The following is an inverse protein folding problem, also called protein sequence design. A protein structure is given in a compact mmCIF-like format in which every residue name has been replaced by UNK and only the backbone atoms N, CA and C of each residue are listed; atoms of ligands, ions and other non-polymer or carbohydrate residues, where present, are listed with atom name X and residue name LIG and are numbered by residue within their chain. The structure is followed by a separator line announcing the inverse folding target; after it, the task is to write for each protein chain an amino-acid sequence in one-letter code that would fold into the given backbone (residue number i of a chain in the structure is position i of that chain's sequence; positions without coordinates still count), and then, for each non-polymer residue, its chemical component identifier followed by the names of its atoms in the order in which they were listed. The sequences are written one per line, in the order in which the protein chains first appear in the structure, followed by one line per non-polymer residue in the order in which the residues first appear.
data_IF_432360720056
#
_entry.id   IF_432360720056
#
_cell.length_a   1.000
_cell.length_b   1.000
_cell.length_c   1.000
_cell.angle_alpha   90.00
_cell.angle_beta   90.00
_cell.angle_gamma   90.00
#
_symmetry.space_group_name_H-M   'P 1'
#
loop_
_entity.id
_entity.type
_entity.pdbx_description
1 polymer ?
#
# COMPACT_ATOMS: atom_id res chain seq x y z
N UNK A 1 15.80 -23.23 -10.96
CA UNK A 1 16.90 -22.46 -10.99
C UNK A 1 16.32 -21.11 -11.11
N UNK A 2 16.95 -20.41 -10.05
CA UNK A 2 16.82 -18.89 -10.33
C UNK A 2 17.68 -18.10 -11.67
N UNK A 3 16.81 -17.30 -12.22
CA UNK A 3 17.16 -16.94 -13.00
C UNK A 3 18.51 -16.04 -12.96
N UNK A 4 19.67 -16.03 -13.51
CA UNK A 4 20.52 -15.05 -13.36
C UNK A 4 20.28 -13.68 -13.25
N UNK A 5 20.13 -13.48 -12.37
CA UNK A 5 20.22 -11.33 -12.28
C UNK A 5 21.22 -10.82 -12.87
N UNK A 6 20.46 -10.03 -13.09
CA UNK A 6 21.85 -9.61 -14.58
C UNK A 6 22.28 -8.69 -13.37
N UNK A 7 23.54 -8.48 -14.14
CA UNK A 7 24.59 -7.66 -12.82
C UNK A 7 24.40 -6.29 -12.49
N UNK A 8 23.82 -5.84 -11.38
CA UNK A 8 23.59 -4.92 -10.83
C UNK A 8 25.26 -4.74 -10.68
N UNK A 9 25.12 -3.31 -11.33
CA UNK A 9 26.76 -2.41 -11.06
C UNK A 9 26.35 -1.64 -10.18
N UNK A 10 26.46 -2.04 -8.90
CA UNK A 10 26.71 -1.14 -7.60
C UNK A 10 28.50 -1.10 -7.07
N UNK A 11 28.48 0.22 -6.52
CA UNK A 11 29.68 0.68 -5.92
C UNK A 11 29.64 -0.73 -5.09
N UNK A 12 31.10 -0.93 -4.34
CA UNK A 12 31.13 -1.69 -3.07
C UNK A 12 30.83 -1.39 -2.19
N UNK A 13 30.67 0.21 -2.03
CA UNK A 13 30.21 0.75 -0.92
C UNK A 13 30.04 1.74 -1.19
N UNK A 14 28.79 2.50 -0.38
CA UNK A 14 28.36 4.07 -0.38
C UNK A 14 29.35 4.75 0.02
N UNK A 15 29.35 6.05 -0.56
CA UNK A 15 30.67 7.14 0.10
C UNK A 15 30.82 7.58 1.67
N UNK A 16 29.69 7.24 2.20
CA UNK A 16 29.33 7.13 3.84
C UNK A 16 29.33 6.13 4.40
N UNK A 17 30.72 5.72 5.57
CA UNK A 17 30.50 4.43 5.83
C UNK A 17 29.01 4.03 7.10
N UNK A 18 28.00 3.40 6.41
CA UNK A 18 26.91 3.46 7.29
C UNK A 18 27.62 2.30 8.00
N UNK A 19 27.20 3.01 9.36
CA UNK A 19 27.16 2.10 10.79
C UNK A 19 26.57 1.36 10.78
N UNK A 20 26.81 0.08 11.33
CA UNK A 20 25.81 -1.47 10.92
C UNK A 20 24.60 -1.11 10.88
N UNK A 21 23.59 -0.91 10.10
CA UNK A 21 22.63 -0.52 10.95
C UNK A 21 21.64 -1.83 11.59
N UNK A 22 21.27 -1.43 12.88
CA UNK A 22 20.38 -2.71 13.29
C UNK A 22 19.14 -3.16 12.06
N UNK A 23 19.11 -4.45 12.81
CA UNK A 23 17.96 -4.58 10.89
C UNK A 23 16.81 -4.27 11.31
N UNK A 24 16.79 -3.64 10.12
CA UNK A 24 15.50 -3.26 9.69
C UNK A 24 14.37 -3.71 10.84
N UNK A 25 13.84 -2.80 11.77
CA UNK A 25 12.73 -3.39 12.35
C UNK A 25 11.25 -3.51 11.72
N UNK A 26 10.76 -4.38 11.88
CA UNK A 26 9.33 -4.31 11.47
C UNK A 26 8.84 -2.79 11.84
N UNK A 27 8.83 -2.51 12.77
CA UNK A 27 8.07 -1.36 13.80
C UNK A 27 9.62 -0.26 14.08
N UNK A 28 10.05 0.43 12.86
CA UNK A 28 11.20 1.02 12.84
C UNK A 28 10.67 2.35 12.86
N UNK A 29 9.78 3.07 13.22
CA UNK A 29 9.02 4.32 13.81
C UNK A 29 8.86 4.24 15.32
N UNK A 30 8.53 3.22 16.27
CA UNK A 30 9.43 3.35 17.42
C UNK A 30 10.60 3.95 17.91
N UNK A 31 11.43 4.23 17.39
CA UNK A 31 12.27 4.82 16.99
C UNK A 31 12.43 6.10 17.76
N UNK A 32 11.02 7.00 17.28
CA UNK A 32 10.91 8.42 17.85
C UNK A 32 10.08 8.48 19.14
N UNK A 33 10.07 7.26 19.71
CA UNK A 33 9.36 7.22 21.09
C UNK A 33 8.03 8.11 21.32
N UNK A 34 7.10 8.17 20.43
CA UNK A 34 6.10 8.97 20.72
C UNK A 34 4.77 7.68 20.27
N UNK A 35 4.11 7.63 21.39
CA UNK A 35 3.00 6.60 21.25
C UNK A 35 1.85 6.70 20.65
N UNK A 36 1.44 8.07 19.96
CA UNK A 36 0.29 8.64 19.68
C UNK A 36 0.85 8.07 17.82
N UNK A 37 1.91 8.02 17.42
CA UNK A 37 2.94 8.07 16.11
C UNK A 37 2.36 6.04 16.58
N UNK A 38 2.87 5.70 17.16
CA UNK A 38 2.99 4.30 17.37
C UNK A 38 1.28 3.50 17.13
N UNK A 39 0.24 3.99 17.86
CA UNK A 39 -1.12 4.16 17.34
C UNK A 39 -1.44 4.06 15.99
N UNK A 40 -1.62 5.53 15.78
CA UNK A 40 -1.88 5.54 13.98
C UNK A 40 -0.88 4.78 13.10
N UNK A 41 0.31 4.08 13.14
CA UNK A 41 0.85 3.37 12.21
C UNK A 41 0.33 1.95 12.50
N UNK A 42 -0.10 1.39 13.86
CA UNK A 42 -1.04 0.27 14.28
C UNK A 42 -2.43 0.42 13.34
N UNK A 43 -3.21 1.72 13.54
CA UNK A 43 -4.16 1.87 12.69
C UNK A 43 -4.33 1.83 11.25
N UNK A 44 -3.35 2.27 10.41
CA UNK A 44 -2.77 2.12 9.45
C UNK A 44 -2.40 1.06 8.65
N UNK A 45 -1.42 0.33 9.63
CA UNK A 45 -1.36 -1.43 9.02
C UNK A 45 -2.82 -2.17 8.93
N UNK A 46 -3.62 -1.88 10.04
CA UNK A 46 -4.61 -2.59 10.21
C UNK A 46 -6.08 -2.50 9.71
N UNK A 47 -6.56 -0.88 8.93
CA UNK A 47 -7.31 -0.42 8.51
C UNK A 47 -6.95 0.29 6.93
N UNK A 48 -6.02 0.55 6.20
CA UNK A 48 -5.50 0.51 5.02
C UNK A 48 -5.70 -0.39 4.01
N UNK A 49 -7.13 0.25 3.22
CA UNK A 49 -7.69 -0.04 2.32
C UNK A 49 -6.55 -0.63 0.76
N UNK A 50 -6.04 0.03 0.38
CA UNK A 50 -4.50 -0.32 -0.36
C UNK A 50 -3.75 -1.35 0.11
N UNK A 51 -3.74 -1.82 1.57
CA UNK A 51 -3.15 -2.94 2.10
C UNK A 51 -3.70 -4.13 1.98
N UNK A 52 -5.36 -4.14 2.37
CA UNK A 52 -6.12 -5.12 1.92
C UNK A 52 -6.28 -5.57 0.96
N UNK A 53 -6.10 -4.91 -0.15
CA UNK A 53 -6.65 -4.85 -1.92
C UNK A 53 -4.99 -5.83 -2.27
N UNK A 54 -3.83 -4.79 -1.96
CA UNK A 54 -2.58 -5.80 -1.87
C UNK A 54 -2.49 -7.16 -1.13
N UNK A 55 -3.24 -7.55 -0.51
CA UNK A 55 -2.95 -8.80 0.59
C UNK A 55 -4.15 -9.55 -0.67
N UNK A 56 -5.73 -9.10 -0.92
CA UNK A 56 -6.23 -9.94 -1.68
C UNK A 56 -5.76 -10.19 -3.49
N UNK A 57 -5.00 -9.10 -3.43
CA UNK A 57 -4.06 -9.73 -5.08
C UNK A 57 -3.30 -10.91 -4.69
N UNK A 58 -1.92 -10.81 -3.72
CA UNK A 58 -1.53 -11.93 -3.26
C UNK A 58 -2.55 -13.54 -3.04
N UNK A 59 -3.34 -13.42 -2.43
CA UNK A 59 -4.28 -14.67 -2.29
C UNK A 59 -4.79 -15.10 -4.00
N UNK A 60 -5.05 -13.78 -5.05
CA UNK A 60 -5.22 -14.17 -6.54
C UNK A 60 -4.33 -14.90 -6.55
N UNK A 61 -3.32 -14.63 -6.84
CA UNK A 61 -1.58 -15.05 -7.27
C UNK A 61 -1.61 -16.17 -6.86
N UNK A 62 -1.13 -16.67 -5.46
CA UNK A 62 -1.76 -17.84 -5.05
C UNK A 62 -2.52 -19.11 -5.69
N UNK A 63 -3.89 -18.43 -5.94
CA UNK A 63 -5.14 -19.28 -6.46
C UNK A 63 -4.66 -19.46 -7.81
N UNK A 64 -4.30 -18.66 -8.71
CA UNK A 64 -3.64 -18.59 -10.22
C UNK A 64 -2.73 -19.51 -9.78
N UNK A 65 -1.06 -19.98 -9.14
CA UNK A 65 -0.45 -20.41 -8.72
C UNK A 65 -0.60 -22.19 -9.09
N UNK A 66 -2.08 -22.58 -8.06
CA UNK A 66 -2.90 -23.93 -7.83
C UNK A 66 -3.21 -24.14 -8.98
N UNK A 67 -4.22 -23.22 -9.79
CA UNK A 67 -4.72 -23.14 -11.16
C UNK A 67 -3.62 -23.47 -12.22
N UNK A 68 -2.52 -22.86 -12.48
CA UNK A 68 -1.90 -23.13 -13.20
C UNK A 68 -0.92 -24.52 -12.99
N UNK A 69 -1.22 -25.25 -12.22
CA UNK A 69 -0.67 -26.64 -11.65
C UNK A 69 -1.70 -27.75 -11.75
N UNK A 70 -2.82 -27.69 -12.38
CA UNK A 70 -3.93 -28.28 -12.44
C UNK A 70 -3.97 -29.24 -13.99
N UNK A 71 -3.17 -28.58 -14.92
CA UNK A 71 -3.29 -29.40 -16.11
C UNK A 71 -1.90 -30.68 -15.65
N UNK A 72 -0.89 -31.20 -14.72
CA UNK A 72 -0.23 -31.51 -14.15
C UNK A 72 -0.89 -32.94 -13.72
N UNK A 73 -2.48 -32.69 -13.64
CA UNK A 73 -2.74 -33.65 -13.26
C UNK A 73 -4.17 -34.54 -14.26
N UNK A 74 -4.14 -35.67 -14.30
CA UNK A 74 -5.35 -35.78 -15.39
C UNK A 74 -7.03 -35.16 -14.96
N UNK A 75 -7.63 -34.74 -15.95
CA UNK A 75 -8.70 -33.61 -15.69
C UNK A 75 -9.83 -35.31 -15.96
N UNK A 76 -11.26 -35.00 -14.85
CA UNK A 76 -12.20 -36.12 -15.18
C UNK A 76 -13.73 -34.97 -15.44
N UNK A 77 -14.12 -35.31 -16.72
CA UNK A 77 -15.40 -34.54 -16.80
C UNK A 77 -16.76 -35.59 -17.10
N UNK A 78 -17.61 -34.92 -16.81
CA UNK A 78 -18.99 -35.75 -16.39
C UNK A 78 -19.70 -34.65 -17.17
N UNK A 79 -20.47 -35.55 -18.38
CA UNK A 79 -21.22 -34.61 -19.35
C UNK A 79 -22.88 -35.35 -19.42
N UNK A 80 -24.09 -35.00 -18.99
CA UNK A 80 -25.32 -35.29 -18.99
C UNK A 80 -25.73 -34.79 -20.20
N UNK A 81 -26.58 -35.22 -21.56
CA UNK A 81 -26.86 -34.55 -22.91
C UNK A 81 -28.53 -35.47 -22.98
N UNK A 82 -29.73 -34.69 -23.02
CA UNK A 82 -30.66 -34.78 -23.25
C UNK A 82 -31.42 -34.13 -25.07
N UNK A 83 -31.31 -34.95 -26.02
CA UNK A 83 -31.41 -34.25 -27.20
C UNK A 83 -33.15 -35.00 -27.65
N UNK A 84 -33.82 -33.80 -28.09
CA UNK A 84 -35.04 -34.34 -28.73
C UNK A 84 -34.45 -33.86 -30.06
N UNK A 85 -35.05 -35.22 -31.54
CA UNK A 85 -34.91 -34.40 -32.92
C UNK A 85 -36.46 -35.07 -33.28
N UNK A 86 -36.62 -34.06 -33.96
CA UNK A 86 -37.93 -34.44 -34.90
C UNK A 86 -37.72 -34.24 -36.56
N UNK A 87 -38.07 -35.46 -36.88
CA UNK A 87 -37.48 -35.95 -38.50
C UNK A 87 -39.01 -35.95 -38.89
N UNK A 88 -39.31 -34.59 -40.66
CA UNK A 88 -40.44 -35.59 -41.46
C UNK A 88 -40.43 -36.86 -41.79
N UNK A 89 -41.75 -37.37 -41.70
CA UNK A 89 -41.57 -38.65 -42.28
C UNK A 89 -42.36 -39.02 -43.40
N UNK A 90 -42.76 -40.44 -43.98
CA UNK A 90 -43.85 -40.18 -44.77
C UNK A 90 -45.61 -40.43 -44.38
N UNK A 91 -45.56 -40.58 -43.20
CA UNK A 91 -46.70 -40.80 -42.79
C UNK A 91 -46.54 -39.74 -41.20
N UNK A 92 -46.10 -38.29 -41.06
CA UNK A 92 -45.97 -37.71 -40.14
C UNK A 92 -44.97 -37.52 -39.69
N UNK A 93 -44.58 -36.27 -38.71
CA UNK A 93 -43.43 -36.30 -38.15
C UNK A 93 -42.85 -37.07 -37.05
N UNK A 94 -41.96 -38.05 -37.21
CA UNK A 94 -41.23 -38.52 -36.08
C UNK A 94 -40.44 -37.91 -35.01
N UNK A 95 -40.37 -38.37 -33.85
CA UNK A 95 -39.96 -37.42 -32.82
C UNK A 95 -39.25 -38.46 -31.72
N UNK A 96 -37.75 -38.72 -32.04
CA UNK A 96 -37.14 -39.44 -30.90
C UNK A 96 -36.71 -38.52 -29.92
N UNK A 97 -36.23 -38.74 -28.44
CA UNK A 97 -35.83 -38.43 -27.56
C UNK A 97 -34.29 -39.01 -27.23
N UNK A 98 -33.56 -38.66 -27.18
CA UNK A 98 -32.30 -39.60 -26.43
C UNK A 98 -31.76 -38.74 -25.31
N UNK A 99 -31.12 -39.95 -24.56
CA UNK A 99 -30.41 -39.69 -23.31
C UNK A 99 -28.86 -40.19 -23.57
N UNK A 100 -27.71 -39.18 -22.74
CA UNK A 100 -26.70 -39.91 -23.28
C UNK A 100 -25.82 -39.36 -21.97
N UNK A 101 -25.28 -40.04 -21.14
CA UNK A 101 -24.23 -39.55 -19.73
C UNK A 101 -22.59 -40.58 -20.52
N UNK A 102 -22.14 -39.34 -20.27
CA UNK A 102 -20.75 -39.48 -20.91
C UNK A 102 -19.52 -39.08 -19.49
N UNK A 103 -18.12 -40.29 -19.03
CA UNK A 103 -17.46 -39.60 -18.60
C UNK A 103 -16.22 -39.59 -19.59
N UNK A 104 -15.90 -39.12 -19.58
CA UNK A 104 -14.40 -38.51 -20.21
C UNK A 104 -12.67 -38.19 -18.99
N UNK A 105 -11.79 -38.53 -19.39
CA UNK A 105 -11.02 -38.36 -18.66
C UNK A 105 -9.58 -37.91 -19.85
N UNK A 106 -9.20 -36.58 -19.53
CA UNK A 106 -8.01 -36.51 -20.30
C UNK A 106 -6.86 -36.15 -19.70
N UNK A 107 -5.50 -36.09 -20.22
CA UNK A 107 -4.06 -36.11 -19.59
C UNK A 107 -3.10 -35.99 -20.54
N UNK A 108 -2.32 -34.51 -20.70
CA UNK A 108 -1.75 -34.59 -21.35
C UNK A 108 -0.28 -34.25 -20.69
N UNK A 109 0.82 -35.37 -21.64
CA UNK A 109 2.01 -35.06 -21.16
C UNK A 109 3.23 -34.33 -21.56
N UNK A 110 3.16 -33.73 -20.43
CA UNK A 110 4.40 -32.71 -20.19
C UNK A 110 5.55 -32.77 -20.34
N UNK A 111 6.10 -33.21 -21.71
CA UNK A 111 7.60 -33.86 -22.15
C UNK A 111 8.43 -32.92 -22.53
N UNK A 112 8.02 -31.49 -22.72
CA UNK A 112 8.56 -30.01 -23.09
C UNK A 112 8.74 -29.57 -22.25
N UNK A 113 7.92 -29.50 -20.75
CA UNK A 113 7.88 -28.81 -19.54
C UNK A 113 7.20 -27.52 -19.62
N UNK A 114 6.23 -27.87 -20.44
CA UNK A 114 5.69 -26.03 -20.79
C UNK A 114 4.59 -26.25 -19.61
N UNK A 115 4.13 -26.93 -19.11
CA UNK A 115 2.94 -26.77 -18.11
C UNK A 115 3.62 -25.98 -16.59
N UNK A 116 4.78 -27.58 -16.57
CA UNK A 116 6.18 -27.01 -15.25
C UNK A 116 6.33 -25.17 -15.15
N UNK A 117 6.88 -24.99 -16.51
CA UNK A 117 7.40 -23.95 -16.54
C UNK A 117 6.09 -22.72 -16.65
N UNK A 118 4.87 -22.63 -17.21
CA UNK A 118 3.41 -22.06 -16.77
C UNK A 118 3.54 -21.96 -14.63
N UNK A 119 3.36 -23.30 -14.56
CA UNK A 119 3.55 -23.22 -12.88
C UNK A 119 4.31 -22.31 -12.44
N UNK A 120 5.67 -22.49 -12.63
CA UNK A 120 6.95 -22.38 -11.85
C UNK A 120 6.79 -20.54 -12.55
N UNK A 121 5.86 -19.99 -13.21
CA UNK A 121 5.75 -18.42 -13.39
C UNK A 121 4.93 -18.02 -12.69
N UNK A 122 3.83 -18.74 -12.47
CA UNK A 122 3.06 -18.00 -11.32
C UNK A 122 3.57 -18.41 -9.82
N UNK A 123 4.23 -18.78 -9.72
CA UNK A 123 4.79 -19.24 -8.48
C UNK A 123 6.03 -17.87 -8.10
N UNK A 124 6.54 -17.79 -9.46
CA UNK A 124 7.47 -16.19 -9.36
C UNK A 124 6.37 -15.12 -9.25
N UNK A 125 5.47 -15.43 -9.91
CA UNK A 125 4.14 -14.08 -9.76
C UNK A 125 4.17 -14.11 -8.20
N UNK A 126 3.77 -14.93 -7.20
CA UNK A 126 3.17 -15.02 -5.94
C UNK A 126 4.36 -14.25 -5.42
N UNK A 127 5.49 -14.78 -5.91
CA UNK A 127 6.83 -14.08 -4.78
C UNK A 127 6.69 -12.54 -5.62
N UNK A 128 6.67 -11.62 -6.44
CA UNK A 128 6.31 -10.32 -6.47
C UNK A 128 5.12 -9.95 -6.13
N UNK A 129 3.99 -10.79 -5.72
CA UNK A 129 2.97 -9.81 -5.43
C UNK A 129 3.14 -10.04 -3.41
N UNK A 130 4.10 -10.96 -3.32
CA UNK A 130 4.23 -10.85 -1.52
C UNK A 130 5.65 -9.63 -1.41
N UNK A 131 6.21 -9.32 -2.17
CA UNK A 131 7.50 -8.13 -2.37
C UNK A 131 6.53 -6.69 -2.68
N UNK A 132 5.18 -6.87 -3.14
CA UNK A 132 4.84 -5.14 -3.29
C UNK A 132 4.00 -5.31 -2.23
N UNK A 133 3.72 -6.18 -1.64
CA UNK A 133 2.48 -6.24 -0.24
C UNK A 133 3.58 -5.55 0.58
N UNK A 134 4.71 -6.40 0.92
CA UNK A 134 5.98 -5.54 1.93
C UNK A 134 5.91 -3.92 1.36
N UNK A 135 6.67 -3.99 -0.18
CA UNK A 135 7.15 -2.29 -0.27
C UNK A 135 5.87 -1.54 0.15
N UNK A 136 4.81 -1.70 -0.42
CA UNK A 136 3.52 -1.19 0.35
C UNK A 136 3.19 -0.57 1.66
N UNK A 137 3.63 -2.13 2.72
CA UNK A 137 3.61 -1.64 4.23
C UNK A 137 4.55 -1.04 4.81
N UNK A 138 5.84 -1.29 3.96
CA UNK A 138 6.70 -0.11 4.12
C UNK A 138 6.39 1.77 3.63
N UNK A 139 5.90 1.68 2.73
CA UNK A 139 5.76 2.87 2.17
C UNK A 139 4.51 3.45 2.99
N UNK A 140 3.70 3.04 3.45
CA UNK A 140 2.53 2.99 4.05
C UNK A 140 2.70 3.97 4.95
N UNK A 141 3.56 3.17 6.38
CA UNK A 141 4.22 3.68 7.25
C UNK A 141 5.29 4.40 7.18
N UNK A 142 6.12 4.92 6.24
CA UNK A 142 6.71 6.09 5.76
C UNK A 142 5.73 7.11 5.80
N UNK A 143 4.90 6.88 5.04
CA UNK A 143 4.30 8.24 4.71
C UNK A 143 3.43 8.56 5.67
N UNK A 144 3.20 7.79 6.64
CA UNK A 144 2.49 8.25 7.90
C UNK A 144 2.80 8.76 8.48
N UNK A 145 4.33 8.58 8.74
CA UNK A 145 5.47 8.98 9.63
C UNK A 145 5.58 10.49 9.77
N UNK A 146 5.76 10.96 7.89
CA UNK A 146 6.15 11.61 7.27
C UNK A 146 5.17 12.70 7.39
N UNK A 147 3.46 12.44 7.48
CA UNK A 147 2.66 13.42 7.62
C UNK A 147 2.42 13.61 8.99
N UNK A 148 2.65 12.72 9.67
CA UNK A 148 2.50 12.87 11.57
C UNK A 148 3.44 13.70 12.11
N UNK A 149 4.84 13.93 11.31
CA UNK A 149 6.08 15.33 11.51
C UNK A 149 5.65 16.29 11.20
N UNK A 150 5.23 16.46 9.76
CA UNK A 150 4.42 17.53 9.62
C UNK A 150 3.27 18.00 10.15
N UNK A 151 2.12 17.55 11.36
CA UNK A 151 1.54 17.97 11.68
C UNK A 151 2.37 18.17 12.86
N UNK A 152 3.16 17.46 13.11
CA UNK A 152 3.66 17.93 14.69
C UNK A 152 4.58 19.26 14.71
N UNK A 153 5.33 19.68 13.65
CA UNK A 153 6.01 20.89 13.22
C UNK A 153 5.02 21.78 12.97
N UNK A 154 3.53 21.51 12.43
CA UNK A 154 2.72 22.81 12.29
C UNK A 154 2.05 23.51 13.09
N UNK A 155 1.61 21.92 14.55
CA UNK A 155 1.27 22.25 15.63
C UNK A 155 2.72 23.15 16.07
N UNK A 156 3.58 23.03 16.31
CA UNK A 156 5.06 23.52 17.15
C UNK A 156 4.49 25.09 16.70
N UNK A 157 4.77 25.46 15.50
CA UNK A 157 4.84 26.68 14.65
C UNK A 157 4.04 27.69 14.92
N UNK A 158 2.61 27.13 14.75
CA UNK A 158 1.32 27.66 15.24
C UNK A 158 1.68 27.74 17.24
N UNK A 159 2.14 27.49 17.64
CA UNK A 159 2.43 27.76 19.28
C UNK A 159 3.16 28.65 19.81
N UNK A 160 4.09 28.72 18.60
CA UNK A 160 5.76 29.80 18.58
C UNK A 160 4.84 31.50 18.12
N UNK A 161 3.68 31.12 17.31
CA UNK A 161 3.70 32.16 16.52
C UNK A 161 2.76 32.65 17.50
N UNK A 162 1.57 31.88 18.52
CA UNK A 162 0.46 32.28 19.53
C UNK A 162 1.28 33.06 20.22
N UNK A 163 2.87 32.55 21.05
CA UNK A 163 3.58 33.13 22.28
C UNK A 163 4.24 34.54 21.22
N UNK A 164 4.34 34.37 19.95
CA UNK A 164 5.31 35.65 19.47
C UNK A 164 4.16 36.96 19.61
N UNK A 165 3.19 36.96 19.12
CA UNK A 165 1.77 38.00 18.95
C UNK A 165 1.35 37.95 19.94
N UNK A 166 1.52 36.99 21.72
CA UNK A 166 1.16 37.72 22.78
C UNK A 166 2.22 38.61 23.24
N UNK A 167 3.49 38.46 23.00
CA UNK A 167 4.60 38.72 23.07
C UNK A 167 4.96 40.66 22.91
N UNK A 168 4.40 40.45 21.49
CA UNK A 168 4.21 41.91 21.16
C UNK A 168 2.67 42.60 21.54
N UNK A 169 1.86 41.98 21.84
CA UNK A 169 0.65 42.53 22.40
C UNK A 169 1.02 42.88 23.54
N UNK A 170 2.06 42.52 24.78
CA UNK A 170 2.27 42.92 26.06
C UNK A 170 3.24 44.28 25.66
N UNK A 171 3.89 44.04 24.82
CA UNK A 171 5.02 45.13 24.19
C UNK A 171 4.03 46.67 23.66
N UNK A 172 3.16 46.26 23.25
CA UNK A 172 2.26 47.61 22.90
C UNK A 172 1.80 47.80 23.87
N UNK A 173 0.99 47.13 25.12
CA UNK A 173 -0.06 47.48 26.40
C UNK A 173 1.18 48.48 26.89
N UNK A 174 2.79 47.99 26.99
CA UNK A 174 3.59 49.16 27.78
C UNK A 174 4.30 49.83 27.22
N UNK A 175 4.68 50.00 26.08
CA UNK A 175 4.72 51.11 25.56
C UNK A 175 3.49 52.13 25.63
N UNK A 176 2.24 51.77 25.35
CA UNK A 176 0.79 52.54 25.38
C UNK A 176 0.76 52.92 26.65
N UNK A 177 1.13 52.41 28.04
CA UNK A 177 0.87 53.07 29.29
C UNK A 177 1.98 54.10 29.41
N UNK A 178 3.29 54.10 28.56
CA UNK A 178 4.32 54.68 28.60
C UNK A 178 3.84 56.48 27.97
N UNK A 179 3.23 56.54 26.93
CA UNK A 179 2.73 57.07 26.28
C UNK A 179 1.72 58.01 26.58
N UNK A 180 0.58 57.49 27.68
CA UNK A 180 -0.57 57.87 27.83
C UNK A 180 0.14 58.95 29.36
N UNK A 181 1.22 58.49 29.89
CA UNK A 181 2.04 59.23 30.67
C UNK A 181 2.79 60.48 30.52
N UNK A 182 2.75 60.44 29.18
CA UNK A 182 3.96 61.84 28.89
C UNK A 182 5.02 60.90 28.57
N UNK A 183 5.75 60.00 28.89
CA UNK A 183 6.91 59.31 28.82
C UNK A 183 7.84 59.51 27.39
N UNK A 184 6.80 58.28 26.82
CA UNK A 184 7.70 57.98 25.45
C UNK A 184 6.69 58.93 24.38
N UNK A 185 7.13 59.12 23.14
CA UNK A 185 6.97 59.92 22.31
C UNK A 185 5.66 58.85 21.09
N UNK A 186 4.36 59.71 20.48
CA UNK A 186 3.58 59.03 19.63
C UNK A 186 4.24 57.79 18.46
N UNK A 187 5.62 58.29 18.43
CA UNK A 187 6.18 57.27 17.30
C UNK A 187 6.45 55.83 17.67
N UNK A 188 6.81 55.90 18.86
CA UNK A 188 7.37 54.54 19.35
C UNK A 188 6.08 53.85 19.74
N UNK A 189 4.83 54.43 19.61
CA UNK A 189 3.46 53.54 20.09
C UNK A 189 3.27 52.67 18.69
N UNK A 190 3.02 53.84 17.47
CA UNK A 190 3.11 53.66 16.40
C UNK A 190 3.91 52.25 15.68
N UNK A 191 5.52 52.58 16.00
CA UNK A 191 5.77 51.51 15.98
C UNK A 191 5.65 50.11 16.38
N UNK A 192 5.83 50.29 17.68
CA UNK A 192 4.99 49.23 18.58
C UNK A 192 3.68 48.10 17.48
N UNK A 193 2.55 48.92 17.34
CA UNK A 193 1.50 48.26 17.00
C UNK A 193 1.85 48.04 15.72
N UNK A 194 3.12 48.53 14.98
CA UNK A 194 3.10 47.80 13.38
C UNK A 194 3.55 46.69 13.54
N UNK A 195 4.91 46.38 15.06
CA UNK A 195 5.40 45.41 14.87
C UNK A 195 4.56 44.28 15.07
N UNK A 196 3.05 44.63 15.87
CA UNK A 196 1.70 43.87 16.62
C UNK A 196 1.01 43.26 15.05
N UNK A 197 1.28 44.28 14.47
CA UNK A 197 0.50 44.35 13.50
C UNK A 197 0.97 43.15 12.10
N UNK A 198 2.79 43.23 12.56
CA UNK A 198 3.64 42.03 11.26
C UNK A 198 3.71 41.10 12.13
N UNK A 199 3.39 40.55 13.21
CA UNK A 199 3.61 39.32 13.70
C UNK A 199 2.18 38.66 13.36
#
# INVERSE_FOLDING_TARGET
MAPALGELTLPPAFGEPTPRAPRATSEWWRAFGDPRLDELEADALALNQDLAAALARLEAAESAAVAAAGPLTPSLDTRGQIGRTSRPGFFGTDTGTSYTLSLAAAYELDVWRRVRNERDAARAEVQASQADLATLQVTTTAQLADLYLLAVETRAQLALLDRTIASFAESVRAVEGRYRAGIAPALDLYQARQALAGA
#
